data_IF_164717208005
#
_entry.id   IF_164717208005
#
_cell.length_a   1.000
_cell.length_b   1.000
_cell.length_c   1.000
_cell.angle_alpha   90.00
_cell.angle_beta   90.00
_cell.angle_gamma   90.00
#
_symmetry.space_group_name_H-M   'P 1'
#
loop_
_entity.id
_entity.type
_entity.pdbx_description
1 polymer ?
#
# COMPACT_ATOMS: atom_id res chain seq x y z
N UNK A 1 -16.45 22.83 -7.03
CA UNK A 1 -14.61 22.13 -8.23
C UNK A 1 -14.76 20.82 -8.26
N UNK A 2 -15.32 20.25 -9.36
CA UNK A 2 -15.86 19.16 -10.06
C UNK A 2 -14.34 18.35 -10.28
N UNK A 3 -14.45 16.79 -10.20
CA UNK A 3 -13.49 15.89 -10.09
C UNK A 3 -13.92 16.01 -11.46
N UNK A 4 -12.44 15.74 -12.46
CA UNK A 4 -12.62 15.19 -13.67
C UNK A 4 -13.49 13.55 -14.05
N UNK A 5 -14.03 13.67 -14.81
CA UNK A 5 -15.12 12.33 -15.42
C UNK A 5 -14.23 11.38 -15.68
N UNK A 6 -13.15 11.53 -16.35
CA UNK A 6 -12.45 10.35 -16.36
C UNK A 6 -11.28 9.51 -15.46
N UNK A 7 -11.27 10.78 -14.42
CA UNK A 7 -11.01 10.18 -13.36
C UNK A 7 -11.48 9.42 -12.17
N UNK A 8 -13.23 10.28 -12.12
CA UNK A 8 -14.24 9.35 -11.67
C UNK A 8 -14.81 8.02 -12.18
N UNK A 9 -14.78 7.62 -13.04
CA UNK A 9 -15.19 6.48 -14.04
C UNK A 9 -13.52 5.69 -13.89
N UNK A 10 -12.52 5.67 -13.71
CA UNK A 10 -11.50 5.38 -13.33
C UNK A 10 -11.68 4.40 -11.66
N UNK A 11 -11.97 5.63 -10.92
CA UNK A 11 -11.87 5.14 -9.67
C UNK A 11 -13.46 4.01 -9.40
N UNK A 12 -14.45 4.47 -9.78
CA UNK A 12 -15.71 3.44 -10.10
C UNK A 12 -15.22 1.79 -10.50
N UNK A 13 -14.48 1.85 -11.78
CA UNK A 13 -13.79 1.13 -12.13
C UNK A 13 -13.40 0.03 -11.64
N UNK A 14 -11.96 0.91 -10.44
CA UNK A 14 -11.20 0.12 -9.88
C UNK A 14 -11.68 -0.90 -8.61
N UNK A 15 -13.08 -0.10 -8.32
CA UNK A 15 -13.98 -0.24 -6.81
C UNK A 15 -14.43 -2.35 -7.25
N UNK A 16 -14.46 -1.82 -8.94
CA UNK A 16 -15.48 -3.36 -8.70
C UNK A 16 -14.60 -4.28 -9.01
N UNK A 17 -13.09 -3.96 -9.22
CA UNK A 17 -12.24 -5.22 -9.28
C UNK A 17 -11.96 -6.03 -7.98
N UNK A 18 -11.91 -7.22 -7.78
CA UNK A 18 -11.47 -7.96 -6.47
C UNK A 18 -10.11 -7.81 -6.49
N UNK A 19 -9.73 -7.26 -5.36
CA UNK A 19 -8.28 -7.05 -4.79
C UNK A 19 -7.56 -7.93 -3.89
N UNK A 20 -8.37 -9.03 -3.56
CA UNK A 20 -7.68 -9.81 -2.17
C UNK A 20 -6.15 -9.97 -2.52
N UNK A 21 -5.50 -9.93 -1.27
CA UNK A 21 -3.68 -9.83 -1.70
C UNK A 21 -3.37 -11.78 -1.53
N UNK A 22 -2.35 -12.30 -2.74
CA UNK A 22 -2.34 -12.72 -3.35
C UNK A 22 -3.59 -13.99 -4.07
N UNK A 23 -4.80 -13.14 -4.52
CA UNK A 23 -5.39 -13.56 -5.35
C UNK A 23 -5.59 -11.91 -6.87
N UNK A 24 -3.95 -11.80 -7.12
CA UNK A 24 -4.05 -10.37 -8.02
C UNK A 24 -4.18 -10.35 -9.34
N UNK A 25 -4.80 -11.86 -9.68
CA UNK A 25 -4.47 -11.87 -11.17
C UNK A 25 -6.08 -10.65 -12.10
N UNK A 26 -6.92 -10.94 -11.37
CA UNK A 26 -8.17 -9.50 -12.00
C UNK A 26 -7.56 -8.05 -11.90
N UNK A 27 -6.87 -7.87 -10.80
CA UNK A 27 -6.55 -6.62 -10.76
C UNK A 27 -4.80 -6.16 -11.91
N UNK A 28 -4.33 -7.53 -12.07
CA UNK A 28 -2.97 -7.25 -12.63
C UNK A 28 -3.38 -7.37 -14.27
N UNK A 29 -4.79 -8.32 -14.69
CA UNK A 29 -5.21 -8.21 -16.28
C UNK A 29 -6.10 -7.01 -16.41
N UNK A 30 -6.45 -6.71 -15.21
CA UNK A 30 -7.12 -5.06 -15.69
C UNK A 30 -6.31 -4.02 -15.99
N UNK A 31 -5.27 -4.27 -15.00
CA UNK A 31 -4.15 -2.81 -15.26
C UNK A 31 -3.64 -2.90 -16.76
N UNK A 32 -2.87 -4.46 -17.03
CA UNK A 32 -2.31 -4.51 -17.77
C UNK A 32 -3.18 -4.53 -19.67
N UNK A 33 -3.95 -4.69 -19.47
CA UNK A 33 -5.16 -4.69 -20.11
C UNK A 33 -5.47 -2.55 -20.71
N UNK A 34 -5.08 -1.98 -19.55
CA UNK A 34 -5.07 -0.74 -19.66
C UNK A 34 -4.02 0.14 -20.26
N UNK A 35 -2.91 -0.34 -20.15
CA UNK A 35 -1.29 -0.48 -20.26
C UNK A 35 -1.44 -0.59 -21.78
N UNK A 36 -1.72 -1.80 -22.08
CA UNK A 36 -1.72 -2.11 -23.22
C UNK A 36 -2.41 -1.50 -24.26
N UNK A 37 -3.99 -0.84 -24.23
CA UNK A 37 -4.62 -0.31 -24.78
C UNK A 37 -3.84 1.53 -24.85
N UNK A 38 -3.36 1.46 -24.02
CA UNK A 38 -2.26 2.77 -23.84
C UNK A 38 -1.21 2.71 -24.50
N UNK A 39 -0.68 1.96 -25.08
CA UNK A 39 0.18 1.51 -25.69
C UNK A 39 1.62 1.53 -24.64
N UNK A 40 1.65 1.11 -23.17
CA UNK A 40 2.82 1.62 -22.41
C UNK A 40 3.07 0.52 -22.42
N UNK A 41 4.75 0.37 -22.26
CA UNK A 41 5.00 -0.59 -22.08
C UNK A 41 5.35 -0.65 -20.33
N UNK A 42 5.52 -1.86 -19.91
CA UNK A 42 5.82 -2.49 -18.54
C UNK A 42 6.19 -4.06 -18.46
N UNK A 43 7.28 -3.58 -16.94
CA UNK A 43 7.62 -4.79 -16.25
C UNK A 43 6.38 -5.56 -15.25
N UNK A 44 5.78 -7.11 -15.53
CA UNK A 44 5.78 -7.98 -14.55
C UNK A 44 6.87 -8.87 -13.91
N UNK A 45 7.41 -8.35 -12.10
CA UNK A 45 7.83 -8.73 -11.68
C UNK A 45 7.07 -10.26 -10.86
N UNK A 46 5.95 -10.25 -10.61
CA UNK A 46 5.15 -10.99 -9.63
C UNK A 46 5.01 -10.13 -8.37
N UNK A 47 6.14 -9.50 -8.25
CA UNK A 47 5.38 -8.52 -7.02
C UNK A 47 4.84 -7.46 -7.42
N UNK A 48 5.09 -6.78 -8.18
CA UNK A 48 4.70 -5.01 -8.74
C UNK A 48 5.12 -5.22 -10.60
N UNK A 49 3.80 -4.28 -10.82
CA UNK A 49 4.21 -4.15 -12.67
C UNK A 49 4.22 -2.22 -12.25
N UNK A 50 5.45 -2.41 -13.06
CA UNK A 50 6.65 -1.50 -13.37
C UNK A 50 6.47 -0.63 -14.71
N UNK A 51 6.33 0.54 -14.88
CA UNK A 51 5.99 1.32 -15.56
C UNK A 51 7.69 2.25 -15.95
N UNK A 52 8.62 1.63 -16.50
CA UNK A 52 9.95 2.47 -16.80
C UNK A 52 9.76 3.91 -17.79
N UNK A 53 10.65 4.42 -17.20
CA UNK A 53 10.72 5.99 -18.28
C UNK A 53 10.57 5.90 -19.53
N UNK A 54 9.86 6.48 -20.13
CA UNK A 54 9.94 6.60 -21.87
C UNK A 54 10.95 6.79 -22.58
N UNK A 55 11.40 7.83 -22.09
CA UNK A 55 12.98 8.74 -22.41
C UNK A 55 13.91 8.31 -21.08
N UNK A 56 14.66 7.83 -21.08
CA UNK A 56 15.65 7.77 -19.85
C UNK A 56 16.94 8.80 -19.97
N UNK A 57 17.31 9.42 -19.18
CA UNK A 57 18.78 9.96 -18.78
C UNK A 57 19.50 9.90 -17.81
N UNK A 58 20.58 9.68 -18.25
CA UNK A 58 21.29 8.95 -16.95
C UNK A 58 21.78 10.15 -15.70
N UNK A 59 21.70 11.76 -16.42
CA UNK A 59 22.03 12.81 -15.77
C UNK A 59 20.59 13.76 -14.79
N UNK A 60 19.50 12.54 -14.98
CA UNK A 60 18.13 12.90 -14.16
C UNK A 60 18.11 12.05 -13.09
N UNK A 61 17.91 12.31 -12.11
CA UNK A 61 17.20 11.90 -10.86
C UNK A 61 16.15 10.95 -11.26
N UNK A 62 15.95 9.59 -10.60
CA UNK A 62 14.98 8.75 -10.66
C UNK A 62 13.67 9.49 -9.74
N UNK A 63 12.49 9.31 -10.45
CA UNK A 63 11.65 9.63 -9.35
C UNK A 63 10.59 8.85 -9.22
N UNK A 64 10.08 7.97 -8.34
CA UNK A 64 9.38 6.85 -7.64
C UNK A 64 8.47 7.04 -7.52
N UNK A 65 7.17 7.21 -8.33
CA UNK A 65 5.67 6.95 -7.66
C UNK A 65 5.09 5.97 -7.26
N UNK A 66 4.94 5.55 -6.44
CA UNK A 66 4.56 4.09 -6.69
C UNK A 66 3.16 3.90 -5.51
N UNK A 67 1.99 3.10 -5.79
CA UNK A 67 0.82 2.77 -4.98
C UNK A 67 0.94 1.30 -5.22
N UNK A 68 -0.29 0.21 -3.85
CA UNK A 68 -0.63 -0.85 -4.15
C UNK A 68 -2.33 -1.20 -4.73
N UNK A 69 -2.26 -2.64 -4.58
CA UNK A 69 -3.44 -2.57 -5.49
C UNK A 69 -4.16 -3.77 -4.85
N UNK A 70 -3.54 -4.47 -3.69
CA UNK A 70 -4.46 -5.56 -2.75
C UNK A 70 -5.50 -4.24 -1.61
N UNK A 71 -6.67 -4.76 -1.31
CA UNK A 71 -7.07 -4.37 -0.31
C UNK A 71 -7.69 -5.59 0.87
N UNK A 72 -7.76 -5.25 1.98
CA UNK A 72 -7.92 -6.65 2.64
C UNK A 72 -9.33 -7.01 2.06
N UNK A 73 -9.36 -8.24 2.54
CA UNK A 73 -10.63 -9.70 1.65
C UNK A 73 -10.07 -10.70 2.33
N UNK A 74 -11.47 -11.97 1.55
CA UNK A 74 -10.96 -13.31 2.29
C UNK A 74 -10.59 -13.94 1.29
N UNK A 75 -9.56 -14.81 1.51
CA UNK A 75 -9.50 -16.18 0.41
C UNK A 75 -9.99 -17.57 0.98
N UNK A 76 -11.08 -17.84 -0.08
CA UNK A 76 -12.17 -18.60 0.22
C UNK A 76 -11.24 -20.25 -0.12
N UNK A 77 -11.41 -21.29 0.55
CA UNK A 77 -11.23 -22.17 0.45
C UNK A 77 -12.03 -23.20 -0.10
N UNK A 78 -13.24 -23.65 0.67
CA UNK A 78 -14.74 -24.28 0.37
C UNK A 78 -15.47 -23.12 0.58
N UNK A 79 -16.84 -24.13 0.53
CA UNK A 79 -17.84 -23.45 1.40
C UNK A 79 -17.86 -23.30 3.07
N UNK A 80 -17.23 -23.41 3.50
CA UNK A 80 -17.36 -23.24 5.49
C UNK A 80 -16.42 -22.52 5.62
N UNK A 81 -15.19 -22.34 5.27
CA UNK A 81 -13.78 -21.89 5.39
C UNK A 81 -12.90 -21.06 4.34
N UNK A 82 -12.33 -20.15 5.17
CA UNK A 82 -11.60 -19.07 4.39
C UNK A 82 -10.04 -18.14 5.01
N UNK A 83 -9.31 -17.77 4.45
CA UNK A 83 -8.42 -16.78 5.43
C UNK A 83 -8.78 -15.34 5.15
N UNK A 84 -8.68 -14.50 6.15
CA UNK A 84 -8.87 -13.46 6.15
C UNK A 84 -7.77 -12.80 5.61
N UNK A 85 -7.51 -12.14 4.55
CA UNK A 85 -6.00 -10.96 4.52
C UNK A 85 -6.28 -9.74 4.64
N UNK A 86 -5.00 -9.29 4.78
CA UNK A 86 -4.58 -7.57 5.03
C UNK A 86 -5.46 -6.97 6.56
N UNK A 87 -6.32 -7.20 6.80
CA UNK A 87 -6.75 -7.33 8.35
C UNK A 87 -5.79 -7.45 9.19
N UNK A 88 -5.26 -6.97 10.06
CA UNK A 88 -4.40 -6.69 10.94
C UNK A 88 -5.54 -6.17 12.57
N UNK A 89 -5.47 -6.67 13.44
CA UNK A 89 -6.49 -6.36 14.69
C UNK A 89 -7.79 -6.58 14.80
N UNK A 90 -8.23 -7.52 14.19
CA UNK A 90 -9.74 -8.09 14.05
C UNK A 90 -10.59 -8.26 15.76
N UNK A 91 -10.38 -7.81 16.66
CA UNK A 91 -11.03 -7.61 17.86
C UNK A 91 -12.19 -7.12 17.85
N UNK A 92 -12.26 -5.88 16.97
CA UNK A 92 -13.22 -4.99 17.09
C UNK A 92 -14.41 -5.78 15.94
N UNK A 93 -13.81 -6.04 14.48
CA UNK A 93 -14.68 -6.68 14.20
C UNK A 93 -14.69 -8.23 14.41
N UNK A 94 -14.25 -9.35 15.32
CA UNK A 94 -14.79 -9.96 16.16
C UNK A 94 -16.16 -10.34 16.91
N UNK A 95 -15.60 -8.86 17.79
CA UNK A 95 -16.62 -8.03 18.65
C UNK A 95 -18.29 -8.19 17.79
N UNK A 96 -17.79 -7.28 16.52
CA UNK A 96 -18.68 -7.37 15.15
C UNK A 96 -20.01 -8.41 15.31
N UNK A 97 -19.40 -9.56 14.86
CA UNK A 97 -19.91 -10.81 14.42
C UNK A 97 -20.49 -11.53 15.77
N UNK A 98 -20.62 -10.96 16.77
CA UNK A 98 -21.00 -11.36 18.09
C UNK A 98 -22.36 -10.22 18.22
N UNK A 99 -22.56 -9.49 17.18
CA UNK A 99 -23.83 -8.74 17.50
C UNK A 99 -24.56 -8.58 16.10
N UNK A 100 -23.78 -8.82 15.31
CA UNK A 100 -24.59 -8.92 14.12
C UNK A 100 -23.88 -10.04 12.71
N UNK A 101 -24.82 -10.63 11.96
CA UNK A 101 -24.63 -11.18 10.58
C UNK A 101 -24.15 -10.16 9.71
N UNK A 102 -22.50 -10.87 9.20
CA UNK A 102 -21.66 -10.34 8.77
C UNK A 102 -22.11 -10.63 6.72
N UNK A 103 -22.79 -10.01 6.02
CA UNK A 103 -22.51 -10.23 4.67
C UNK A 103 -21.33 -10.64 3.90
N UNK A 104 -21.57 -11.37 3.05
CA UNK A 104 -20.03 -11.79 2.29
C UNK A 104 -20.68 -12.15 0.54
N UNK A 105 -19.88 -10.62 -0.56
CA UNK A 105 -19.98 -11.17 -1.70
C UNK A 105 -19.02 -12.09 -2.21
N UNK A 106 -19.34 -13.37 -2.88
CA UNK A 106 -18.58 -14.76 -3.14
C UNK A 106 -18.17 -14.53 -4.59
N UNK A 107 -16.72 -14.83 -5.63
CA UNK A 107 -16.18 -14.17 -6.96
C UNK A 107 -15.45 -15.82 -6.86
N UNK A 108 -15.82 -16.44 -7.80
CA UNK A 108 -15.21 -17.60 -8.47
C UNK A 108 -13.55 -17.10 -9.03
N UNK A 109 -12.60 -17.84 -8.46
CA UNK A 109 -11.45 -17.68 -9.27
C UNK A 109 -10.93 -16.80 -10.59
N UNK A 110 -12.13 -17.03 -11.15
CA UNK A 110 -12.26 -15.68 -12.75
C UNK A 110 -12.68 -14.32 -12.40
N UNK A 111 -13.04 -13.99 -11.20
CA UNK A 111 -13.71 -13.15 -11.13
C UNK A 111 -15.58 -12.74 -11.11
N UNK A 112 -15.79 -13.49 -11.25
CA UNK A 112 -17.03 -13.89 -11.59
C UNK A 112 -17.92 -14.14 -10.15
N UNK A 113 -18.83 -13.43 -9.85
CA UNK A 113 -20.14 -13.35 -8.77
C UNK A 113 -20.71 -14.25 -8.78
N UNK A 114 -20.50 -15.31 -8.15
CA UNK A 114 -21.07 -16.54 -7.56
C UNK A 114 -22.39 -16.31 -6.94
N UNK A 115 -22.50 -15.45 -6.21
CA UNK A 115 -23.10 -15.39 -5.07
C UNK A 115 -23.08 -14.72 -3.82
N UNK A 116 -23.96 -14.61 -2.29
CA UNK A 116 -23.35 -14.39 -1.44
C UNK A 116 -23.18 -15.42 -0.31
N UNK A 117 -22.60 -14.78 1.13
CA UNK A 117 -22.40 -15.74 1.79
C UNK A 117 -22.99 -15.08 3.35
N UNK A 118 -22.49 -15.43 4.34
CA UNK A 118 -22.57 -15.11 5.89
C UNK A 118 -21.08 -15.37 6.55
N UNK A 119 -20.49 -14.30 7.15
CA UNK A 119 -19.42 -15.04 7.79
C UNK A 119 -20.11 -14.84 9.14
N UNK A 120 -19.38 -16.36 9.79
CA UNK A 120 -19.81 -16.31 11.46
C UNK A 120 -19.02 -17.28 12.39
N UNK A 121 -17.40 -16.76 11.90
CA UNK A 121 -17.14 -16.46 13.15
C UNK A 121 -15.41 -16.32 12.39
N UNK A 122 -14.68 -15.82 13.37
CA UNK A 122 -13.49 -15.42 13.32
C UNK A 122 -12.23 -15.84 14.04
N UNK A 123 -11.47 -16.86 13.64
CA UNK A 123 -10.51 -17.12 14.70
C UNK A 123 -9.44 -16.01 14.83
N UNK A 124 -9.21 -15.08 15.74
CA UNK A 124 -7.65 -14.37 15.83
C UNK A 124 -6.78 -15.07 15.73
N UNK A 125 -5.84 -14.50 15.68
CA UNK A 125 -4.25 -15.55 15.95
C UNK A 125 -3.56 -15.14 14.25
N UNK A 126 -2.27 -15.93 14.53
CA UNK A 126 -1.28 -15.64 12.82
C UNK A 126 -2.04 -16.62 11.43
N UNK A 127 -3.09 -17.37 12.25
CA UNK A 127 -3.94 -18.23 10.91
C UNK A 127 -5.18 -17.44 10.11
N UNK A 128 -5.63 -16.49 10.73
CA UNK A 128 -6.36 -15.37 9.93
C UNK A 128 -7.71 -16.16 9.67
N UNK A 129 -7.92 -17.21 10.29
CA UNK A 129 -9.27 -18.33 9.66
C UNK A 129 -10.58 -17.60 9.60
N UNK A 130 -11.69 -17.54 8.99
CA UNK A 130 -12.66 -17.30 8.59
C UNK A 130 -13.75 -18.02 8.91
N UNK A 131 -14.73 -18.59 9.77
CA UNK A 131 -15.84 -19.08 8.72
C UNK A 131 -16.65 -18.97 8.34
N UNK A 132 -17.33 -19.25 7.45
CA UNK A 132 -18.36 -18.78 6.14
C UNK A 132 -19.73 -19.65 6.27
N UNK A 133 -20.43 -19.52 6.14
CA UNK A 133 -22.10 -20.06 5.86
C UNK A 133 -22.63 -19.89 4.33
N UNK A 134 -22.38 -20.77 3.97
CA UNK A 134 -23.34 -20.32 2.13
C UNK A 134 -24.16 -22.12 1.56
N UNK A 135 -25.18 -21.90 0.90
CA UNK A 135 -25.28 -22.70 -0.01
C UNK A 135 -24.76 -22.91 -1.38
N UNK A 136 -23.94 -22.00 -1.53
CA UNK A 136 -22.93 -22.19 -3.04
C UNK A 136 -21.91 -23.13 -2.74
N UNK A 137 -21.33 -23.83 -4.19
CA UNK A 137 -20.39 -24.54 -4.40
C UNK A 137 -19.30 -23.49 -4.31
N UNK A 138 -18.38 -23.38 -3.16
CA UNK A 138 -17.00 -22.37 -3.59
C UNK A 138 -15.98 -22.93 -4.12
N UNK A 139 -15.58 -22.96 -5.09
CA UNK A 139 -14.49 -23.47 -6.17
C UNK A 139 -12.78 -22.92 -4.67
N UNK A 140 -12.17 -23.35 -4.89
CA UNK A 140 -10.71 -23.14 -3.87
C UNK A 140 -10.01 -21.79 -4.61
N UNK A 141 -9.57 -20.87 -4.31
CA UNK A 141 -9.12 -20.01 -4.12
C UNK A 141 -10.33 -18.66 -4.78
N UNK A 142 -11.03 -19.02 -4.43
CA UNK A 142 -12.47 -17.88 -4.76
C UNK A 142 -12.23 -16.77 -3.67
N UNK A 143 -12.56 -15.45 -4.27
CA UNK A 143 -12.27 -14.19 -3.45
C UNK A 143 -13.63 -13.93 -2.39
N UNK A 144 -13.58 -13.35 -1.47
CA UNK A 144 -14.86 -12.98 -0.68
C UNK A 144 -14.26 -11.56 -0.05
N UNK A 145 -15.56 -10.74 -0.78
CA UNK A 145 -15.80 -9.59 0.18
C UNK A 145 -16.82 -8.76 0.95
N UNK A 146 -16.73 -8.17 1.38
CA UNK A 146 -17.96 -8.00 2.84
C UNK A 146 -19.05 -7.32 1.65
N UNK A 147 -20.56 -7.49 1.96
CA UNK A 147 -20.81 -7.26 1.27
C UNK A 147 -21.67 -5.73 1.42
N UNK A 148 -21.26 -5.01 1.11
CA UNK A 148 -21.19 -3.47 1.13
C UNK A 148 -21.14 -2.81 -0.30
N UNK A 149 -21.70 -2.12 -0.80
CA UNK A 149 -21.78 -1.16 -1.69
C UNK A 149 -20.24 -0.84 -2.37
N UNK A 150 -20.34 -0.62 -3.64
CA UNK A 150 -18.54 -0.55 -4.25
C UNK A 150 -18.49 0.97 -4.01
N UNK A 151 -19.59 2.15 -4.70
CA UNK A 151 -19.39 3.15 -5.18
C UNK A 151 -20.81 3.93 -4.65
N UNK A 152 -20.50 4.86 -4.00
CA UNK A 152 -21.40 6.12 -3.98
C UNK A 152 -21.11 7.40 -3.56
N UNK A 153 -21.61 8.77 -4.29
CA UNK A 153 -21.33 9.83 -4.61
C UNK A 153 -21.81 11.10 -3.80
N UNK A 154 -21.65 11.74 -2.98
CA UNK A 154 -22.28 13.18 -2.70
C UNK A 154 -21.71 13.80 -3.35
N UNK A 155 -22.27 15.27 -3.06
CA UNK A 155 -21.55 16.61 -3.85
C UNK A 155 -20.12 16.54 -3.27
N UNK A 156 -19.84 15.96 -1.97
CA UNK A 156 -18.30 17.03 -1.27
C UNK A 156 -17.83 15.19 -1.28
N UNK A 157 -17.95 14.34 -0.99
CA UNK A 157 -17.43 12.91 -0.63
C UNK A 157 -17.43 12.14 -1.78
N UNK A 158 -16.28 10.74 -1.79
CA UNK A 158 -17.09 9.62 -2.12
C UNK A 158 -17.22 8.65 -1.55
N UNK A 159 -17.86 7.13 -1.29
CA UNK A 159 -18.23 6.51 -0.43
C UNK A 159 -17.41 5.39 -1.27
N UNK A 160 -16.60 4.50 -1.27
CA UNK A 160 -15.85 3.62 -1.90
C UNK A 160 -15.55 2.38 -1.04
N UNK A 161 -15.25 1.04 -2.29
CA UNK A 161 -15.16 0.21 -1.23
C UNK A 161 -13.53 -0.51 -1.31
N UNK A 162 -12.83 0.31 -1.79
CA UNK A 162 -11.79 0.23 -1.70
C UNK A 162 -10.76 1.56 -2.30
N UNK A 163 -10.93 2.60 -1.21
CA UNK A 163 -9.97 3.87 -1.45
C UNK A 163 -8.60 3.51 -0.81
N UNK A 164 -7.89 2.36 -0.51
CA UNK A 164 -6.73 2.28 -0.08
C UNK A 164 -6.27 0.67 -0.89
N UNK A 165 -5.93 1.05 -1.63
CA UNK A 165 -5.37 2.77 -2.39
C UNK A 165 -5.32 2.60 -4.04
N UNK A 166 -7.10 1.81 -4.03
CA UNK A 166 -7.93 2.25 -5.83
C UNK A 166 -7.95 3.78 -5.71
N UNK A 167 -7.61 4.59 -4.92
CA UNK A 167 -7.57 5.95 -5.24
C UNK A 167 -6.32 6.30 -6.21
N UNK A 168 -5.22 6.28 -5.49
CA UNK A 168 -4.53 6.38 -5.68
C UNK A 168 -3.63 5.50 -6.86
N UNK A 169 -4.13 4.57 -7.21
CA UNK A 169 -4.24 2.99 -8.05
C UNK A 169 -4.69 4.33 -9.57
N UNK A 170 -5.99 4.80 -9.61
CA UNK A 170 -6.76 5.49 -10.21
C UNK A 170 -5.93 6.86 -10.60
N UNK A 171 -5.36 7.44 -9.48
CA UNK A 171 -4.70 8.91 -9.83
C UNK A 171 -3.67 8.66 -11.07
N UNK A 172 -2.99 7.49 -10.37
CA UNK A 172 -1.63 6.94 -11.30
C UNK A 172 -2.24 6.57 -12.57
N UNK A 173 -3.36 5.89 -12.83
CA UNK A 173 -3.54 5.65 -14.41
C UNK A 173 -3.74 6.77 -15.28
N UNK A 174 -4.56 7.97 -14.33
CA UNK A 174 -4.80 9.08 -15.00
C UNK A 174 -4.10 9.77 -15.69
N UNK A 175 -3.08 9.79 -14.22
CA UNK A 175 -2.04 10.93 -15.35
C UNK A 175 -0.93 9.97 -15.93
N UNK A 176 -1.03 8.57 -16.73
CA UNK A 176 -0.53 7.95 -17.68
C UNK A 176 -1.55 8.02 -18.83
N UNK A 177 -3.18 8.27 -18.71
CA UNK A 177 -3.89 9.19 -19.85
C UNK A 177 -3.79 10.60 -20.15
N UNK A 178 -3.12 11.06 -19.49
CA UNK A 178 -3.11 12.19 -19.54
C UNK A 178 -1.67 12.80 -20.40
N UNK A 179 -0.84 11.60 -20.21
CA UNK A 179 0.39 11.72 -20.98
C UNK A 179 1.09 12.93 -20.22
N UNK A 180 1.12 13.18 -18.80
CA UNK A 180 1.70 14.48 -18.11
C UNK A 180 3.53 14.24 -18.38
N UNK A 181 3.67 15.15 -19.22
CA UNK A 181 5.14 15.08 -19.35
C UNK A 181 6.19 15.24 -18.34
N UNK A 182 7.25 14.53 -18.12
CA UNK A 182 7.93 14.60 -17.25
C UNK A 182 9.65 14.98 -17.51
N UNK A 183 9.90 15.74 -17.02
CA UNK A 183 11.73 15.95 -17.07
C UNK A 183 12.33 14.76 -15.96
N UNK A 184 11.63 14.58 -15.17
CA UNK A 184 12.55 13.09 -14.56
C UNK A 184 12.32 11.70 -14.86
N UNK A 185 13.40 11.07 -15.03
CA UNK A 185 12.93 9.74 -15.13
C UNK A 185 11.89 8.84 -14.55
N UNK A 186 10.44 9.10 -14.20
CA UNK A 186 9.96 8.48 -13.87
C UNK A 186 9.42 7.21 -13.82
N UNK A 187 9.17 6.03 -12.86
CA UNK A 187 8.92 5.22 -12.70
C UNK A 187 7.80 5.25 -11.78
N UNK A 188 6.75 4.24 -12.50
CA UNK A 188 5.58 4.10 -11.93
C UNK A 188 5.53 2.48 -10.91
N UNK A 189 4.74 2.54 -10.15
CA UNK A 189 5.09 1.16 -9.41
C UNK A 189 3.77 0.80 -8.68
N UNK A 190 3.09 -0.62 -9.29
CA UNK A 190 1.66 -0.80 -9.10
C UNK A 190 2.27 -2.53 -7.64
N UNK A 191 2.35 -2.04 -6.88
CA UNK A 191 2.80 -3.19 -5.70
C UNK A 191 1.68 -3.76 -5.31
N UNK A 192 1.93 -4.88 -5.67
CA UNK A 192 0.62 -6.21 -5.22
C UNK A 192 0.93 -6.63 -4.01
N UNK A 193 0.99 -6.57 -2.92
CA UNK A 193 0.64 -7.29 -1.45
C UNK A 193 1.54 -6.45 -0.29
N UNK A 194 1.07 -5.17 -0.59
CA UNK A 194 1.19 -4.04 0.51
C UNK A 194 0.15 -4.73 1.76
N UNK A 195 -0.76 -5.03 1.64
CA UNK A 195 -1.63 -5.08 2.95
C UNK A 195 -0.87 -6.93 4.03
N UNK A 196 -0.18 -7.71 3.22
CA UNK A 196 0.28 -8.75 3.83
C UNK A 196 1.55 -8.05 4.20
N UNK A 197 2.11 -7.13 4.91
CA UNK A 197 3.19 -6.74 5.69
C UNK A 197 4.43 -5.69 4.73
N UNK A 198 3.78 -5.10 3.45
CA UNK A 198 4.84 -4.40 2.43
C UNK A 198 5.47 -5.57 1.77
N UNK A 199 4.96 -7.08 1.40
CA UNK A 199 6.32 -7.95 0.67
C UNK A 199 6.46 -7.29 -0.49
N UNK A 200 5.41 -6.34 -1.48
CA UNK A 200 5.89 -6.35 -2.68
C UNK A 200 7.10 -5.56 -2.70
N UNK A 201 6.85 -4.29 -1.64
CA UNK A 201 7.65 -3.22 -1.61
C UNK A 201 8.97 -3.76 -0.90
N UNK A 202 9.11 -4.60 -0.06
CA UNK A 202 10.00 -5.17 0.83
C UNK A 202 11.09 -6.27 -0.14
N UNK A 203 10.75 -6.57 -1.61
CA UNK A 203 11.06 -7.40 -2.41
C UNK A 203 11.98 -6.36 -3.34
N UNK A 204 10.91 -5.06 -3.91
CA UNK A 204 11.54 -4.22 -4.72
C UNK A 204 13.05 -4.10 -4.36
N UNK A 205 12.98 -2.99 -2.68
CA UNK A 205 13.39 -2.78 -2.00
C UNK A 205 15.07 -3.30 -1.68
N UNK A 206 14.81 -4.26 -0.99
CA UNK A 206 15.92 -5.55 -0.85
C UNK A 206 16.77 -6.29 -2.22
N UNK A 207 15.94 -6.24 -3.07
CA UNK A 207 16.99 -6.45 -4.62
C UNK A 207 17.38 -5.10 -5.28
N UNK A 208 16.89 -4.04 -4.56
CA UNK A 208 17.26 -2.77 -5.35
C UNK A 208 16.61 -2.65 -6.92
N UNK A 209 15.41 -3.24 -7.36
CA UNK A 209 14.80 -3.84 -8.61
C UNK A 209 15.18 -2.54 -9.75
N UNK A 210 15.00 -1.04 -8.83
CA UNK A 210 14.43 -0.04 -9.78
C UNK A 210 16.60 0.63 -10.06
N UNK A 211 17.40 -0.27 -9.09
CA UNK A 211 18.73 0.62 -9.15
C UNK A 211 18.70 2.00 -8.99
N UNK A 212 18.21 1.89 -7.43
CA UNK A 212 17.93 3.31 -6.77
C UNK A 212 19.32 3.84 -6.41
N UNK A 213 19.34 5.13 -6.11
CA UNK A 213 20.79 5.47 -5.48
C UNK A 213 20.07 6.76 -4.51
N UNK A 214 21.28 7.51 -3.69
CA UNK A 214 21.32 8.24 -2.98
C UNK A 214 20.58 9.67 -3.64
N UNK A 215 20.18 9.78 -4.54
CA UNK A 215 19.58 11.31 -5.14
C UNK A 215 18.56 11.31 -5.71
N UNK A 216 18.20 9.94 -5.84
CA UNK A 216 16.56 9.32 -6.18
C UNK A 216 15.50 9.68 -5.65
N UNK A 217 14.50 9.90 -5.47
CA UNK A 217 13.21 10.19 -5.09
C UNK A 217 12.43 9.65 -4.93
N UNK A 218 11.54 9.02 -3.63
CA UNK A 218 10.69 7.99 -3.85
C UNK A 218 9.30 8.96 -2.95
N UNK A 219 8.25 8.64 -3.66
CA UNK A 219 6.92 9.04 -3.64
C UNK A 219 5.97 7.95 -3.58
N UNK A 220 5.77 6.95 -2.21
CA UNK A 220 4.61 6.55 -2.26
C UNK A 220 2.94 7.48 -2.13
N UNK A 221 2.32 6.42 -2.60
CA UNK A 221 0.73 7.34 -2.57
C UNK A 221 -0.30 5.92 -1.73
N UNK A 222 -0.83 7.15 -0.63
CA UNK A 222 -2.17 6.07 0.21
C UNK A 222 -3.12 6.96 0.22
N UNK A 223 -3.89 5.72 0.55
CA UNK A 223 -5.37 6.58 1.20
C UNK A 223 -5.42 5.27 2.47
N UNK A 224 -4.91 6.27 3.69
CA UNK A 224 -5.44 5.49 4.93
C UNK A 224 -5.92 7.01 6.20
N UNK A 225 -5.83 5.65 7.03
CA UNK A 225 -6.71 6.71 8.39
C UNK A 225 -5.26 7.55 9.31
N UNK A 226 -5.60 9.18 9.18
CA UNK A 226 -4.80 9.84 9.32
C UNK A 226 -4.84 10.25 10.70
N UNK A 227 -3.75 9.98 11.89
CA UNK A 227 -3.61 9.85 12.98
C UNK A 227 -2.33 9.93 13.38
N UNK A 228 -1.91 11.62 14.00
CA UNK A 228 -0.64 12.12 14.52
C UNK A 228 -0.16 11.19 15.37
N UNK A 229 1.10 10.21 15.66
CA UNK A 229 2.15 10.01 16.83
C UNK A 229 1.97 10.68 17.35
N UNK A 230 2.15 12.15 18.06
CA UNK A 230 1.91 13.06 19.03
C UNK A 230 1.74 14.59 18.56
N UNK A 231 0.20 14.67 18.61
CA UNK A 231 -0.49 16.04 18.34
C UNK A 231 0.30 17.09 19.18
N UNK A 232 0.94 17.04 20.44
CA UNK A 232 1.78 18.35 21.03
C UNK A 232 3.25 18.05 20.62
N UNK A 233 3.58 17.50 20.07
CA UNK A 233 5.05 17.16 18.94
C UNK A 233 5.10 17.70 17.97
N UNK A 234 4.05 17.46 16.92
CA UNK A 234 4.22 17.41 15.80
C UNK A 234 2.98 17.99 14.81
N UNK A 235 2.00 18.47 15.70
CA UNK A 235 0.62 19.01 15.24
C UNK A 235 -0.17 17.88 14.95
N UNK A 236 -1.69 18.25 15.20
CA UNK A 236 -2.72 17.17 14.79
C UNK A 236 -2.65 17.32 13.17
N UNK A 237 -3.05 16.18 12.79
CA UNK A 237 -3.26 15.64 11.61
C UNK A 237 -4.63 15.61 11.71
N UNK A 238 -6.08 16.14 10.88
CA UNK A 238 -7.44 15.72 10.89
C UNK A 238 -7.98 15.57 9.48
N UNK A 239 -8.79 14.66 9.37
CA UNK A 239 -9.42 14.46 8.18
C UNK A 239 -9.73 15.38 7.26
N UNK A 240 -10.17 16.78 7.65
CA UNK A 240 -10.41 17.61 6.56
C UNK A 240 -9.90 18.49 6.85
N UNK A 241 -8.21 18.48 7.07
CA UNK A 241 -7.44 19.11 6.54
C UNK A 241 -6.59 19.23 5.49
N UNK A 242 -6.81 18.50 4.21
CA UNK A 242 -6.13 18.46 3.22
C UNK A 242 -5.09 17.11 2.98
N UNK A 243 -4.51 17.03 2.09
CA UNK A 243 -3.47 16.04 1.79
C UNK A 243 -2.71 16.10 2.76
N UNK A 244 -2.06 14.45 3.12
CA UNK A 244 -0.66 14.29 4.22
C UNK A 244 0.33 14.18 3.38
N UNK A 245 1.54 15.19 3.96
CA UNK A 245 2.64 14.59 3.61
C UNK A 245 3.50 14.17 4.45
N UNK A 246 3.18 12.71 4.62
CA UNK A 246 3.86 11.78 5.39
C UNK A 246 5.02 11.20 5.40
N UNK A 247 5.87 11.60 7.06
CA UNK A 247 7.31 11.64 7.00
C UNK A 247 7.30 10.27 7.69
N UNK A 248 6.28 9.32 7.95
CA UNK A 248 6.83 8.21 8.94
C UNK A 248 5.94 7.27 9.26
N UNK A 249 6.11 6.12 9.50
CA UNK A 249 5.26 5.34 9.98
C UNK A 249 5.28 4.83 11.25
N UNK A 250 4.39 3.55 11.78
CA UNK A 250 5.10 2.84 12.78
C UNK A 250 5.90 2.44 13.53
N UNK A 251 6.62 3.52 14.49
CA UNK A 251 8.17 3.38 14.99
C UNK A 251 9.39 3.60 13.85
N UNK A 252 8.90 3.76 12.53
CA UNK A 252 9.76 4.38 11.47
C UNK A 252 9.82 5.68 10.89
N UNK A 253 10.90 6.32 11.24
CA UNK A 253 11.23 7.90 10.16
C UNK A 253 11.31 7.30 8.81
N UNK A 254 10.75 7.81 8.01
CA UNK A 254 11.45 7.92 6.64
C UNK A 254 12.54 8.24 6.50
N UNK A 255 13.89 7.26 5.86
CA UNK A 255 15.14 8.19 5.30
C UNK A 255 16.15 7.82 6.81
N UNK A 256 15.67 7.37 8.53
CA UNK A 256 16.54 7.71 9.08
C UNK A 256 17.69 7.11 9.09
N UNK A 257 18.45 5.96 8.22
CA UNK A 257 19.42 5.85 8.00
C UNK A 257 20.14 6.34 6.96
N UNK A 258 19.53 6.96 6.30
CA UNK A 258 20.41 7.82 5.63
C UNK A 258 20.53 9.87 5.76
N UNK A 259 21.34 10.15 6.77
CA UNK A 259 20.96 11.69 7.14
C UNK A 259 21.14 12.23 6.50
N UNK A 260 20.77 13.48 6.03
CA UNK A 260 20.47 14.48 5.58
C UNK A 260 19.14 15.26 4.79
N UNK A 261 19.10 16.22 4.13
CA UNK A 261 17.81 16.75 3.72
C UNK A 261 16.76 15.49 2.89
N UNK A 262 15.43 15.90 3.33
CA UNK A 262 15.03 14.98 2.19
C UNK A 262 13.83 15.61 1.09
N UNK A 263 14.86 15.88 -0.10
CA UNK A 263 13.96 16.86 -1.05
C UNK A 263 13.17 16.68 -1.65
N UNK A 264 12.16 15.19 -1.17
CA UNK A 264 11.27 14.83 -1.23
C UNK A 264 10.14 15.52 -0.63
N UNK A 265 10.14 15.48 0.60
CA UNK A 265 9.63 16.24 1.78
C UNK A 265 10.06 18.28 0.98
N UNK A 266 10.82 18.48 0.70
CA UNK A 266 10.40 20.02 0.36
C UNK A 266 10.14 20.10 -1.11
N UNK A 267 10.27 19.37 -1.57
CA UNK A 267 10.02 19.43 -3.53
C UNK A 267 8.61 19.45 -3.41
N UNK A 268 7.61 18.30 -2.52
CA UNK A 268 6.37 18.55 -2.32
C UNK A 268 5.89 19.88 -1.25
N UNK A 269 6.51 20.45 -0.32
CA UNK A 269 6.40 21.71 -0.04
C UNK A 269 6.34 23.00 -0.95
N UNK A 270 7.33 23.00 -1.92
CA UNK A 270 7.40 24.01 -2.71
C UNK A 270 6.30 23.89 -3.38
N UNK A 271 5.89 22.69 -4.24
CA UNK A 271 4.87 22.33 -5.13
C UNK A 271 3.47 22.63 -4.82
N UNK A 272 3.17 22.83 -3.36
CA UNK A 272 1.86 22.89 -2.67
C UNK A 272 1.76 24.35 -2.15
N UNK A 273 2.51 25.34 -2.00
CA UNK A 273 3.05 26.67 -1.24
C UNK A 273 2.87 27.25 -2.87
N UNK A 274 3.77 26.61 -4.11
CA UNK A 274 3.39 27.72 -5.27
C UNK A 274 2.38 28.18 -5.98
N UNK A 275 1.56 26.37 -5.44
CA UNK A 275 -0.13 26.28 -6.15
C UNK A 275 -0.97 26.63 -5.19
N UNK A 276 -0.74 27.26 -3.79
CA UNK A 276 -1.95 27.70 -3.14
C UNK A 276 -2.45 26.04 -2.63
N UNK A 277 -2.06 24.92 -2.18
CA UNK A 277 -2.25 23.75 -2.53
C UNK A 277 -2.41 23.10 -0.80
N UNK A 278 -3.38 22.91 -0.15
CA UNK A 278 -3.37 22.87 1.08
C UNK A 278 -2.90 21.54 1.54
N UNK A 279 -1.43 21.33 2.22
CA UNK A 279 -0.96 20.12 2.88
C UNK A 279 -0.78 20.28 4.42
N UNK A 280 -1.21 18.98 4.80
CA UNK A 280 -0.74 18.93 6.25
C UNK A 280 0.60 18.09 6.12
N UNK A 281 1.81 18.59 7.45
CA UNK A 281 2.88 17.62 7.48
C UNK A 281 2.84 16.84 8.53
N UNK A 282 3.11 15.63 8.38
CA UNK A 282 2.30 14.61 9.59
C UNK A 282 3.27 13.21 9.78
N UNK A 283 3.91 13.08 10.90
CA UNK A 283 4.44 12.16 11.57
C UNK A 283 3.52 11.45 12.01
N UNK A 284 2.90 10.03 11.45
CA UNK A 284 2.07 9.45 11.39
C UNK A 284 1.76 7.67 11.90
N UNK A 285 0.99 7.13 12.32
CA UNK A 285 1.16 5.81 12.95
C UNK A 285 1.23 4.77 11.93
N UNK A 286 0.14 5.29 10.78
CA UNK A 286 -0.24 4.21 9.87
C UNK A 286 1.39 3.58 9.05
N UNK A 287 1.49 1.95 8.91
CA UNK A 287 1.74 1.69 8.02
C UNK A 287 2.12 1.85 6.32
N UNK A 288 3.05 1.59 5.91
CA UNK A 288 2.85 1.61 3.82
C UNK A 288 4.26 1.48 3.48
N UNK A 289 4.12 1.64 1.98
CA UNK A 289 5.26 1.15 1.38
C UNK A 289 7.12 1.56 1.28
N UNK A 290 6.81 3.05 1.89
CA UNK A 290 7.94 3.51 2.07
C UNK A 290 8.52 2.86 3.50
N UNK A 291 8.37 2.13 4.22
CA UNK A 291 9.40 1.82 5.09
C UNK A 291 10.37 0.40 4.47
N UNK A 292 10.45 -0.13 3.48
CA UNK A 292 11.37 -0.85 3.23
C UNK A 292 12.57 -0.66 2.63
N UNK A 293 12.64 0.58 1.71
CA UNK A 293 13.46 1.36 1.18
C UNK A 293 13.97 2.33 2.32
N UNK A 294 13.53 2.80 3.00
CA UNK A 294 14.37 3.14 4.32
C UNK A 294 14.58 2.03 5.14
N UNK A 295 14.61 0.80 4.91
CA UNK A 295 14.95 0.19 5.57
C UNK A 295 16.41 -0.88 5.09
N UNK A 296 16.80 -0.68 3.67
CA UNK A 296 17.84 -0.77 3.03
C UNK A 296 18.57 0.78 2.57
N UNK A 297 18.07 1.71 3.38
CA UNK A 297 19.09 2.60 3.07
C UNK A 297 19.29 3.55 1.81
N UNK A 298 18.23 3.11 1.17
CA UNK A 298 18.79 3.35 -0.36
C UNK A 298 18.66 4.83 -1.07
N UNK A 299 17.64 6.01 -0.04
CA UNK A 299 18.03 7.21 -0.62
C UNK A 299 17.54 7.67 1.25
N UNK A 300 17.87 8.92 1.45
CA UNK A 300 17.07 9.82 2.23
C UNK A 300 16.02 10.36 1.91
N UNK A 301 15.49 10.53 0.46
CA UNK A 301 14.81 10.98 -0.27
C UNK A 301 12.82 9.95 0.03
N UNK A 302 12.87 10.19 0.73
CA UNK A 302 11.45 9.36 1.09
C UNK A 302 10.40 9.97 1.74
N UNK A 303 8.59 10.15 1.12
CA UNK A 303 7.67 10.90 1.53
C UNK A 303 6.49 9.83 1.11
N UNK A 304 5.40 9.84 1.86
CA UNK A 304 4.31 9.18 1.38
C UNK A 304 3.25 10.65 1.78
N UNK A 305 2.64 10.84 0.22
CA UNK A 305 1.97 11.42 0.02
C UNK A 305 0.67 10.77 0.45
N UNK A 306 -0.54 11.44 1.36
CA UNK A 306 -1.76 10.40 1.71
C UNK A 306 -2.92 11.63 1.50
N UNK A 307 -3.97 10.19 0.80
CA UNK A 307 -5.31 10.97 1.45
C UNK A 307 -5.57 10.12 2.68
N UNK A 308 -6.63 11.77 3.36
CA UNK A 308 -7.03 10.63 4.54
C UNK A 308 -8.20 10.61 4.23
N UNK A 309 -8.22 9.11 5.02
CA UNK A 309 -9.89 8.36 5.10
C UNK A 309 -9.92 8.03 6.12
N UNK A 310 -11.59 8.16 6.89
CA UNK A 310 -12.18 8.00 7.71
C UNK A 310 -12.20 6.49 8.13
N UNK A 311 -12.35 5.58 7.14
CA UNK A 311 -13.18 4.34 7.02
C UNK A 311 -12.29 3.54 6.59
N UNK A 312 -11.01 3.19 6.74
CA UNK A 312 -10.14 2.26 5.88
C UNK A 312 -10.39 0.97 6.69
N UNK A 313 -9.95 0.25 5.46
CA UNK A 313 -10.39 -0.89 5.35
C UNK A 313 -11.93 -1.95 5.94
N UNK A 314 -12.85 -0.61 5.35
CA UNK A 314 -14.37 -0.93 4.78
C UNK A 314 -14.82 -0.65 6.65
N UNK A 315 -13.76 0.06 7.63
CA UNK A 315 -14.44 0.36 9.32
C UNK A 315 -14.72 -1.19 9.61
N UNK A 316 -13.69 -1.69 9.45
CA UNK A 316 -13.20 -2.92 10.36
C UNK A 316 -12.67 -2.76 11.15
N UNK A 317 -11.87 -1.73 11.64
CA UNK A 317 -11.11 -1.23 12.58
C UNK A 317 -11.75 -0.72 13.83
N UNK A 318 -13.08 0.07 13.01
CA UNK A 318 -14.09 0.63 14.85
C UNK A 318 -15.23 -0.44 14.04
N UNK A 319 -15.32 -1.41 13.63
CA UNK A 319 -16.54 -3.00 13.98
C UNK A 319 -17.63 -2.00 13.18
N UNK A 320 -17.74 -1.21 12.04
CA UNK A 320 -18.55 -0.50 11.40
C UNK A 320 -18.12 -0.99 10.25
N UNK A 321 -18.69 -2.16 9.50
CA UNK A 321 -19.01 -2.51 8.02
C UNK A 321 -19.19 -1.23 7.19
N UNK A 322 -18.91 -0.42 6.28
CA UNK A 322 -19.18 0.58 5.90
C UNK A 322 -18.34 0.84 4.76
N UNK A 323 -18.45 1.04 3.71
CA UNK A 323 -17.86 1.96 2.40
C UNK A 323 -16.62 2.90 3.10
N UNK A 324 -15.51 2.70 2.52
CA UNK A 324 -14.53 4.24 2.90
C UNK A 324 -14.78 5.50 2.58
N UNK A 325 -14.22 6.46 3.20
CA UNK A 325 -15.09 7.70 3.08
C UNK A 325 -14.14 8.44 2.87
N UNK A 326 -13.97 9.20 1.41
CA UNK A 326 -12.90 10.01 0.98
C UNK A 326 -13.79 11.63 0.45
N UNK A 327 -12.81 12.60 1.06
CA UNK A 327 -13.40 14.60 0.45
C UNK A 327 -12.99 14.30 -1.23
N UNK A 328 -13.65 14.63 -1.84
CA UNK A 328 -13.44 14.94 -3.00
C UNK A 328 -12.31 16.23 -3.26
N UNK A 329 -12.08 16.87 -2.24
CA UNK A 329 -11.33 17.78 -2.67
C UNK A 329 -9.81 17.24 -2.16
N UNK A 330 -9.43 16.23 -1.62
CA UNK A 330 -8.23 15.52 -1.27
C UNK A 330 -7.81 15.25 -2.89
N UNK A 331 -8.97 14.13 -3.24
CA UNK A 331 -8.17 14.10 -4.64
C UNK A 331 -7.35 15.05 -6.01
N UNK A 332 -8.45 15.94 -5.76
CA UNK A 332 -8.49 16.93 -6.68
C UNK A 332 -6.63 17.62 -6.06
N UNK A 333 -6.78 17.79 -5.08
CA UNK A 333 -5.75 18.59 -4.13
C UNK A 333 -4.62 17.62 -4.30
N UNK A 334 -4.50 16.42 -4.30
CA UNK A 334 -3.53 14.81 -4.52
C UNK A 334 -3.02 15.51 -6.30
N UNK A 335 -4.08 14.67 -7.25
CA UNK A 335 -4.03 14.55 -8.61
C UNK A 335 -2.99 15.99 -8.79
N UNK A 336 -3.47 17.30 -8.70
CA UNK A 336 -3.34 18.52 -8.73
C UNK A 336 -1.28 18.21 -8.05
N UNK A 337 -0.84 18.37 -7.53
CA UNK A 337 0.16 17.36 -6.42
C UNK A 337 1.02 16.85 -7.42
N UNK A 338 0.64 15.70 -8.04
CA UNK A 338 1.52 14.91 -8.76
C UNK A 338 1.64 15.27 -10.00
N UNK A 339 0.73 16.11 -10.85
CA UNK A 339 0.70 16.51 -11.77
C UNK A 339 1.49 17.48 -12.29
N UNK A 340 2.10 18.61 -11.09
CA UNK A 340 2.55 19.21 -11.10
C UNK A 340 3.98 18.95 -10.58
N UNK A 341 4.57 18.23 -9.93
CA UNK A 341 5.47 17.31 -9.21
C UNK A 341 6.46 16.89 -10.88
N UNK A 342 5.08 16.09 -11.69
CA UNK A 342 5.59 15.91 -13.18
C UNK A 342 6.62 16.72 -13.74
N UNK A 343 5.38 18.04 -13.72
CA UNK A 343 5.74 18.76 -14.90
C UNK A 343 7.07 19.72 -14.29
N UNK A 344 7.26 19.61 -13.32
CA UNK A 344 8.46 20.08 -12.85
C UNK A 344 9.87 19.91 -13.14
N UNK A 345 10.88 21.08 -13.18
CA UNK A 345 12.46 20.59 -14.17
C UNK A 345 13.09 19.94 -12.48
N UNK A 346 13.59 19.33 -12.92
CA UNK A 346 14.34 18.26 -11.58
C UNK A 346 15.75 19.55 -11.20
N UNK A 347 16.26 20.45 -12.13
CA UNK A 347 16.81 21.75 -11.19
C UNK A 347 16.39 22.27 -10.17
N UNK A 348 15.09 21.95 -10.13
CA UNK A 348 14.42 22.65 -8.98
C UNK A 348 14.94 21.78 -7.56
N UNK A 349 15.13 21.05 -7.77
CA UNK A 349 15.86 20.07 -6.56
C UNK A 349 17.73 20.49 -6.12
N UNK A 350 18.11 21.22 -6.78
CA UNK A 350 19.47 21.98 -6.55
C UNK A 350 19.33 22.93 -5.80
N UNK A 351 17.90 23.82 -5.90
CA UNK A 351 17.24 25.12 -5.43
C UNK A 351 16.95 24.88 -4.30
N UNK A 352 16.52 23.63 -3.55
CA UNK A 352 15.96 23.39 -2.32
C UNK A 352 16.60 22.45 -1.53
N UNK A 353 17.81 22.05 -2.17
CA UNK A 353 18.93 21.36 -1.26
C UNK A 353 19.51 21.43 -0.04
N UNK A 354 19.82 23.06 0.30
CA UNK A 354 20.28 23.78 1.84
C UNK A 354 18.56 24.09 2.32
N UNK A 355 17.24 23.86 1.70
CA UNK A 355 16.53 24.01 2.39
C UNK A 355 16.05 22.71 3.78
N UNK A 356 16.45 23.27 4.83
CA UNK A 356 16.09 22.37 6.15
C UNK A 356 14.51 21.83 5.81
N UNK A 357 14.94 20.19 6.01
CA UNK A 357 13.59 19.80 6.17
C UNK A 357 12.81 19.56 7.23
N UNK A 358 11.56 18.77 7.54
CA UNK A 358 11.22 18.32 9.06
C UNK A 358 11.98 17.00 9.34
N UNK A 359 11.67 16.31 8.22
CA UNK A 359 12.70 15.42 8.27
C UNK A 359 13.91 14.59 8.86
N UNK A 360 14.88 16.09 8.04
CA UNK A 360 16.45 15.99 8.48
C UNK A 360 15.89 16.24 10.05
N UNK A 361 15.56 17.43 10.32
CA UNK A 361 15.84 17.31 12.30
C UNK A 361 15.05 16.27 12.97
N UNK A 362 14.19 15.90 12.76
CA UNK A 362 13.66 14.73 13.27
C UNK A 362 15.35 13.77 13.43
N UNK A 363 15.45 13.50 12.55
CA UNK A 363 16.72 12.45 11.80
C UNK A 363 18.18 12.90 12.79
N UNK A 364 18.06 14.13 13.50
CA UNK A 364 19.53 14.43 14.29
C UNK A 364 19.22 13.93 15.52
N UNK A 365 17.73 13.82 16.21
CA UNK A 365 17.67 13.22 17.73
C UNK A 365 16.90 11.88 17.47
N UNK A 366 16.05 11.42 16.08
CA UNK A 366 15.23 10.06 15.64
C UNK A 366 14.79 9.96 17.18
N UNK A 367 13.86 10.26 18.02
CA UNK A 367 13.00 9.52 19.12
C UNK A 367 11.29 8.89 18.19
N UNK A 368 11.27 8.80 16.87
CA UNK A 368 10.72 8.64 16.20
C UNK A 368 10.76 6.93 15.69
N UNK A 369 11.54 6.53 15.69
CA UNK A 369 12.24 5.39 15.37
C UNK A 369 12.09 4.30 16.13
N UNK A 370 11.17 3.60 16.08
CA UNK A 370 11.88 1.99 16.99
C UNK A 370 12.73 1.45 16.48
N UNK A 371 13.87 0.99 16.77
CA UNK A 371 14.89 0.24 16.23
C UNK A 371 14.56 -1.52 16.46
N UNK A 372 13.54 -1.13 17.61
CA UNK A 372 13.75 -3.08 18.35
C UNK A 372 12.71 -3.76 17.15
N UNK A 373 11.68 -2.44 16.44
CA UNK A 373 9.98 -2.97 16.31
C UNK A 373 10.57 -3.08 14.58
N UNK A 374 11.82 -1.64 14.28
CA UNK A 374 11.89 -2.25 12.66
C UNK A 374 12.91 -3.43 12.90
N UNK A 375 13.40 -4.22 13.44
CA UNK A 375 14.59 -5.30 13.43
C UNK A 375 13.40 -6.30 13.10
N UNK A 376 12.64 -6.27 14.21
CA UNK A 376 11.79 -7.63 14.30
C UNK A 376 10.57 -7.47 13.22
N UNK A 377 10.41 -6.38 12.52
CA UNK A 377 9.59 -6.21 11.26
C UNK A 377 10.54 -6.91 9.99
N UNK A 378 11.87 -6.35 9.90
CA UNK A 378 12.55 -6.79 8.86
C UNK A 378 12.80 -8.24 8.69
N UNK A 379 12.85 -8.97 10.21
CA UNK A 379 12.80 -10.73 10.79
C UNK A 379 11.68 -11.16 9.99
N UNK A 380 10.00 -10.49 10.09
CA UNK A 380 8.85 -10.84 9.95
C UNK A 380 8.73 -11.38 8.61
N UNK A 381 9.30 -10.11 7.52
CA UNK A 381 9.56 -9.50 6.16
C UNK A 381 10.50 -11.10 5.47
N UNK A 382 11.50 -11.10 5.77
CA UNK A 382 11.95 -12.26 5.66
C UNK A 382 11.53 -13.52 5.39
N UNK A 383 10.82 -14.03 6.37
CA UNK A 383 10.61 -14.96 6.34
C UNK A 383 9.00 -15.19 5.56
N UNK A 384 8.58 -13.85 5.41
CA UNK A 384 7.17 -13.99 4.73
C UNK A 384 7.57 -13.99 3.37
N UNK A 385 8.38 -13.37 2.91
CA UNK A 385 8.91 -13.41 1.20
C UNK A 385 9.37 -14.63 1.23
N UNK A 386 10.06 -15.55 1.97
CA UNK A 386 10.40 -17.11 1.59
C UNK A 386 9.35 -17.85 1.83
N UNK A 387 8.34 -17.72 2.69
CA UNK A 387 7.29 -18.61 3.11
C UNK A 387 5.91 -18.27 1.75
N UNK A 388 5.99 -17.10 0.92
CA UNK A 388 5.18 -16.77 0.00
C UNK A 388 5.51 -16.70 -1.80
N UNK A 389 6.89 -16.78 -1.43
CA UNK A 389 7.46 -17.42 -2.63
C UNK A 389 6.77 -17.72 -3.73
N UNK A 390 6.19 -19.12 -3.41
CA UNK A 390 5.47 -20.01 -4.25
C UNK A 390 3.96 -19.28 -5.03
N UNK A 391 3.00 -18.72 -3.56
CA UNK A 391 1.99 -18.67 -3.73
C UNK A 391 1.93 -16.93 -4.95
N UNK A 392 3.23 -16.41 -4.84
CA UNK A 392 3.19 -15.45 -5.28
C UNK A 392 3.10 -15.58 -6.79
N UNK A 393 4.31 -16.25 -7.72
CA UNK A 393 4.78 -17.12 -9.03
C UNK A 393 3.64 -17.71 -9.24
N UNK A 394 2.70 -18.68 -8.19
CA UNK A 394 1.67 -19.17 -9.13
C UNK A 394 -0.07 -18.74 -8.89
N UNK A 395 0.06 -17.36 -8.11
CA UNK A 395 -0.99 -16.11 -8.28
C UNK A 395 -2.20 -16.92 -7.88
N UNK A 396 -2.54 -17.76 -7.18
CA UNK A 396 -3.39 -18.49 -6.10
C UNK A 396 -2.95 -18.37 -4.86
N UNK A 397 -3.53 -18.62 -4.07
CA UNK A 397 -3.05 -18.55 -2.48
C UNK A 397 -3.29 -20.33 -1.56
N UNK A 398 -4.46 -20.83 -2.25
CA UNK A 398 -4.03 -22.21 -1.65
C UNK A 398 -3.29 -22.94 -2.68
N UNK A 399 -2.99 -24.66 -2.70
CA UNK A 399 -2.52 -25.50 -3.52
C UNK A 399 -3.51 -25.90 -4.33
N UNK A 400 -3.38 -26.22 -5.64
CA UNK A 400 -4.14 -27.05 -5.94
C UNK A 400 -4.04 -28.66 -6.62
N UNK A 401 -2.93 -28.91 -6.50
CA UNK A 401 -2.20 -30.22 -6.39
C UNK A 401 -1.14 -30.71 -5.96
N UNK A 402 -1.12 -31.77 -5.32
CA UNK A 402 0.03 -32.15 -4.76
C UNK A 402 1.78 -31.67 -4.72
N UNK A 403 2.10 -31.51 -6.04
CA UNK A 403 3.21 -30.75 -6.13
C UNK A 403 3.17 -28.92 -5.56
N UNK A 404 1.94 -28.71 -6.03
CA UNK A 404 2.04 -27.18 -4.99
C UNK A 404 2.05 -26.96 -3.79
N UNK A 405 1.37 -28.43 -3.29
CA UNK A 405 1.31 -28.64 -1.36
C UNK A 405 2.77 -28.50 -1.15
N UNK A 406 3.38 -29.37 -1.63
CA UNK A 406 4.88 -30.23 -1.72
C UNK A 406 5.56 -28.59 -1.51
N UNK A 407 5.44 -28.10 -2.81
CA UNK A 407 6.81 -27.08 -2.55
C UNK A 407 6.31 -25.85 -1.70
N UNK A 408 4.89 -25.44 -1.26
CA UNK A 408 4.49 -24.65 -0.35
C UNK A 408 4.99 -24.61 1.01
N UNK A 409 4.93 -26.58 1.28
CA UNK A 409 5.37 -27.02 2.94
C UNK A 409 6.67 -27.02 2.44
N UNK A 410 7.65 -26.80 2.31
CA UNK A 410 8.88 -26.76 1.80
C UNK A 410 9.32 -25.13 1.99
N UNK A 411 8.90 -24.76 1.53
CA UNK A 411 9.07 -22.82 1.23
C UNK A 411 8.74 -22.70 3.10
N UNK A 412 7.45 -22.85 3.62
CA UNK A 412 6.76 -22.40 4.27
C UNK A 412 8.10 -23.01 6.24
N UNK A 413 8.70 -24.49 5.80
CA UNK A 413 9.32 -24.87 6.95
C UNK A 413 10.56 -24.43 6.65
N UNK A 414 11.54 -24.27 5.62
CA UNK A 414 12.38 -23.42 5.30
C UNK A 414 12.53 -21.83 6.29
N UNK A 415 11.20 -21.11 5.57
CA UNK A 415 11.05 -19.92 6.37
C UNK A 415 11.27 -19.64 7.59
N UNK A 416 10.55 -20.92 8.21
CA UNK A 416 10.31 -20.98 9.94
C UNK A 416 11.95 -21.65 10.52
N UNK A 417 12.94 -21.84 9.54
CA UNK A 417 14.30 -21.95 10.28
C UNK A 417 14.71 -20.98 9.99
N UNK A 418 14.82 -19.93 8.96
CA UNK A 418 15.47 -18.86 8.60
C UNK A 418 15.10 -18.04 10.18
N UNK A 419 13.71 -18.00 9.93
CA UNK A 419 12.75 -17.41 11.22
C UNK A 419 13.95 -17.40 12.74
N UNK A 420 13.62 -18.45 13.30
CA UNK A 420 14.42 -18.75 14.48
C UNK A 420 15.77 -18.60 14.62
N UNK A 421 16.43 -18.53 13.40
CA UNK A 421 18.05 -18.17 13.26
C UNK A 421 17.72 -16.86 13.36
N UNK A 422 17.39 -16.38 12.50
CA UNK A 422 17.71 -14.70 13.07
C UNK A 422 16.97 -13.69 14.10
N UNK A 423 15.93 -14.83 14.59
CA UNK A 423 15.54 -14.42 16.00
C UNK A 423 16.80 -14.99 17.12
N UNK A 424 17.89 -16.16 17.32
CA UNK A 424 18.35 -16.07 17.70
C UNK A 424 19.46 -15.52 17.59
N UNK A 425 19.97 -14.89 16.62
CA UNK A 425 21.14 -14.20 16.41
C UNK A 425 21.18 -12.55 17.07
N UNK A 426 19.43 -12.19 16.77
CA UNK A 426 18.39 -10.88 17.34
C UNK A 426 18.70 -10.67 19.08
N UNK A 427 18.84 -12.00 19.51
CA UNK A 427 19.06 -11.92 20.88
C UNK A 427 20.30 -12.17 21.31
N UNK A 428 21.86 -12.90 20.52
CA UNK A 428 22.70 -12.91 21.05
C UNK A 428 23.12 -11.35 20.73
N UNK A 429 22.71 -10.68 19.94
CA UNK A 429 23.29 -9.14 19.76
C UNK A 429 23.14 -8.22 20.78
N UNK A 430 21.68 -8.84 21.67
CA UNK A 430 21.11 -7.85 22.89
C UNK A 430 22.28 -8.43 24.30
N UNK A 431 22.40 -9.37 24.21
CA UNK A 431 23.03 -9.78 25.06
C UNK A 431 25.15 -9.29 25.25
N UNK A 432 25.24 -9.35 23.65
CA UNK A 432 26.51 -8.61 23.94
C UNK A 432 26.94 -7.23 23.93
N UNK A 433 25.63 -6.72 24.22
CA UNK A 433 25.66 -5.11 23.97
C UNK A 433 25.41 -4.74 24.96
N UNK A 434 24.95 -5.45 26.19
CA UNK A 434 24.40 -5.57 27.21
C UNK A 434 26.07 -5.59 28.41
#
# INVERSE_FOLDING_TARGET
>A
MEIDLELKNLFQKIQEVPSVPFLTKLQTSYLKQFLDKLNIKYLDYGYSIIIPPILYNNSTPKLVLMCHTDHPGIVLKNNEEGVLMGLIGNAPFKELLGKRQVGLKIYNPEGILAGKGLITDIYGGPKQKVHIKTNLQVPLNSYGQFDIDYYSESESFFEVYNADDGISVATMLKLLVDKVKSKFNVYYVFNLYEEVHQLSSWYLAKNNVLKLSEQDLIINLECLKTESISESDFGKIDYEGGIVLQLSNNGCLFGYKNKGANLSENFIKKIASDNGIRIQLGVIKDSCDSRPFTQFSLTSNICTLTIPNKYKHNGSDDGLLRTEHILKRHIIDFYTVLTKILSEDPTTLSKIADVESLSQKLKQHDHITNYKLMKEKAILNERLEIAYKDIVYRKHFFPVNIKELLIDLTFKYVSYLIYIYLKFLSLYERHLNK
#
